data_IF_477833702345
#
_entry.id   IF_477833702345
#
_cell.length_a   1.000
_cell.length_b   1.000
_cell.length_c   1.000
_cell.angle_alpha   90.00
_cell.angle_beta   90.00
_cell.angle_gamma   90.00
#
_symmetry.space_group_name_H-M   'P 1'
#
loop_
_entity.id
_entity.type
_entity.pdbx_description
1 polymer ?
#
# COMPACT_ATOMS: atom_id res chain seq x y z
N UNK A 1 16.59 -7.88 -10.49
CA UNK A 1 14.94 -7.70 -9.96
C UNK A 1 14.90 -8.73 -8.62
N UNK A 2 14.15 -7.90 -8.11
CA UNK A 2 13.46 -8.72 -6.88
C UNK A 2 12.56 -9.70 -6.89
N UNK A 3 11.43 -9.15 -7.82
CA UNK A 3 10.07 -9.62 -8.20
C UNK A 3 10.44 -9.89 -9.42
N UNK A 4 9.39 -10.58 -10.39
CA UNK A 4 9.51 -10.50 -11.99
C UNK A 4 7.96 -11.79 -11.77
N UNK A 5 7.28 -11.33 -12.70
CA UNK A 5 6.04 -11.65 -12.76
C UNK A 5 5.52 -11.45 -14.78
N UNK A 6 5.19 -12.60 -15.27
CA UNK A 6 5.35 -12.37 -17.01
C UNK A 6 4.09 -13.60 -16.60
N UNK A 7 3.04 -13.21 -17.51
CA UNK A 7 2.25 -13.80 -17.81
C UNK A 7 1.56 -14.38 -16.98
N UNK A 8 1.30 -14.00 -15.40
CA UNK A 8 0.82 -14.70 -14.55
C UNK A 8 -1.14 -15.36 -14.52
N UNK A 9 -1.24 -16.48 -14.47
CA UNK A 9 -2.67 -16.40 -14.30
C UNK A 9 -2.78 -17.44 -13.35
N UNK A 10 -4.16 -17.35 -12.49
CA UNK A 10 -4.68 -18.25 -11.74
C UNK A 10 -6.10 -18.19 -11.69
N UNK A 11 -6.56 -19.99 -11.66
CA UNK A 11 -8.18 -19.79 -11.22
C UNK A 11 -8.46 -20.34 -10.20
N UNK A 12 -9.95 -20.42 -9.85
CA UNK A 12 -10.57 -21.33 -8.37
C UNK A 12 -11.67 -21.54 -9.40
N UNK A 13 -12.40 -22.95 -10.37
CA UNK A 13 -12.95 -23.15 -10.35
C UNK A 13 -13.18 -22.41 -12.05
N UNK A 14 -14.55 -21.63 -11.98
CA UNK A 14 -14.86 -20.68 -13.14
C UNK A 14 -14.66 -19.50 -12.65
N UNK A 15 -13.75 -18.69 -11.50
CA UNK A 15 -13.42 -17.89 -11.42
C UNK A 15 -11.77 -17.51 -11.34
N UNK A 16 -11.50 -16.79 -12.27
CA UNK A 16 -10.01 -16.37 -12.68
C UNK A 16 -9.81 -15.38 -11.49
N UNK A 17 -9.16 -15.45 -10.54
CA UNK A 17 -8.21 -14.66 -9.32
C UNK A 17 -7.29 -13.56 -9.87
N UNK A 18 -6.55 -14.26 -11.13
CA UNK A 18 -5.67 -13.35 -11.54
C UNK A 18 -5.58 -14.23 -13.15
N UNK A 19 -5.49 -12.84 -14.16
CA UNK A 19 -5.96 -13.05 -15.21
C UNK A 19 -4.44 -12.38 -16.15
N UNK A 20 -3.65 -12.95 -16.53
CA UNK A 20 -2.16 -12.53 -17.41
C UNK A 20 -1.84 -10.95 -17.14
N UNK A 21 -1.41 -11.37 -15.72
CA UNK A 21 -0.68 -10.53 -15.17
C UNK A 21 0.71 -10.17 -15.08
N UNK A 22 1.66 -9.35 -15.49
CA UNK A 22 2.95 -8.67 -15.55
C UNK A 22 3.14 -7.77 -14.92
N UNK A 23 4.29 -7.67 -14.47
CA UNK A 23 5.34 -6.66 -13.55
C UNK A 23 6.50 -7.51 -12.83
N UNK A 24 7.53 -5.48 -12.82
CA UNK A 24 8.59 -6.56 -11.96
C UNK A 24 8.76 -5.23 -10.75
N UNK A 25 9.29 -5.66 -9.63
CA UNK A 25 10.14 -4.80 -8.53
C UNK A 25 11.74 -4.95 -8.94
N UNK A 26 12.21 -3.91 -8.18
CA UNK A 26 13.55 -3.61 -8.60
C UNK A 26 13.72 -3.90 -6.88
N UNK A 27 15.47 -4.14 -6.74
CA UNK A 27 16.14 -4.26 -5.40
C UNK A 27 16.16 -2.77 -4.63
N UNK A 28 15.60 -2.87 -3.28
CA UNK A 28 15.12 -1.80 -2.41
C UNK A 28 14.12 -1.13 -2.92
N UNK A 29 13.04 -1.76 -4.00
CA UNK A 29 11.84 -0.98 -3.43
C UNK A 29 10.77 -1.37 -2.86
N UNK A 30 9.63 -0.25 -2.35
CA UNK A 30 8.98 -0.70 -1.57
C UNK A 30 7.34 -0.05 -2.49
N UNK A 31 6.91 -1.24 -2.61
CA UNK A 31 5.77 -1.34 -3.70
C UNK A 31 4.62 -1.77 -2.91
N UNK A 32 3.71 -1.06 -2.94
CA UNK A 32 2.17 -1.35 -2.69
C UNK A 32 1.46 -2.28 -3.92
N UNK A 33 0.82 -2.81 -3.81
CA UNK A 33 0.21 -3.78 -4.58
C UNK A 33 -1.66 -3.56 -4.06
N UNK A 34 -2.10 -2.32 -4.29
CA UNK A 34 -3.56 -1.89 -4.07
C UNK A 34 -4.65 -2.26 -4.85
N UNK A 35 -5.80 -2.82 -4.39
CA UNK A 35 -7.03 -3.68 -4.81
C UNK A 35 -7.60 -4.09 -3.62
N UNK A 36 -9.37 -3.68 -4.09
CA UNK A 36 -10.26 -4.11 -3.76
C UNK A 36 -10.32 -5.84 -2.83
N UNK A 37 -11.13 -5.90 -1.96
CA UNK A 37 -11.08 -7.17 -1.35
C UNK A 37 -11.61 -8.30 -2.80
N UNK A 38 -11.12 -9.37 -2.45
CA UNK A 38 -11.72 -10.42 -4.13
C UNK A 38 -10.69 -10.10 -5.48
N UNK A 39 -9.72 -8.79 -5.49
CA UNK A 39 -8.80 -8.78 -6.48
C UNK A 39 -7.83 -9.58 -6.67
N UNK A 40 -7.16 -10.38 -6.16
CA UNK A 40 -6.52 -11.66 -6.39
C UNK A 40 -5.10 -11.27 -5.91
N UNK A 41 -4.93 -9.79 -4.59
CA UNK A 41 -3.92 -9.62 -3.93
C UNK A 41 -3.16 -11.29 -3.12
N UNK A 42 -3.80 -11.63 -2.42
CA UNK A 42 -3.56 -12.65 -1.74
C UNK A 42 -3.38 -13.67 -2.37
N UNK A 43 -3.97 -14.16 -3.36
CA UNK A 43 -3.88 -15.44 -4.66
C UNK A 43 -2.22 -14.92 -4.95
N UNK A 44 -1.85 -13.71 -5.51
CA UNK A 44 -0.36 -13.18 -5.87
C UNK A 44 0.36 -13.75 -5.16
N UNK A 45 -0.17 -13.06 -3.68
CA UNK A 45 1.05 -13.15 -2.24
C UNK A 45 1.69 -14.59 -1.98
N UNK A 46 0.63 -15.78 -2.14
CA UNK A 46 0.71 -17.15 -2.35
C UNK A 46 1.61 -17.90 -3.30
N UNK A 47 1.42 -17.10 -4.37
CA UNK A 47 2.07 -17.77 -5.55
C UNK A 47 3.48 -17.16 -5.44
N UNK A 48 3.60 -16.29 -4.93
CA UNK A 48 5.34 -15.51 -5.19
C UNK A 48 5.99 -16.56 -3.64
N UNK A 49 5.36 -16.70 -2.66
CA UNK A 49 5.77 -16.77 -1.39
C UNK A 49 6.01 -19.02 -1.51
N UNK A 50 5.71 -19.43 -3.07
CA UNK A 50 5.83 -20.57 -2.80
C UNK A 50 4.42 -21.33 -2.43
N UNK A 51 3.17 -20.74 -2.28
CA UNK A 51 2.37 -21.83 -1.26
C UNK A 51 1.12 -22.75 -1.75
N UNK A 52 1.18 -21.53 -3.39
CA UNK A 52 0.49 -22.22 -4.51
C UNK A 52 0.94 -22.15 -5.16
N UNK A 53 0.71 -22.57 -6.41
CA UNK A 53 1.01 -22.59 -8.01
C UNK A 53 0.10 -22.11 -8.72
N UNK A 54 0.53 -21.07 -9.90
CA UNK A 54 0.37 -20.67 -10.84
C UNK A 54 -0.53 -21.57 -12.07
N UNK A 55 -1.27 -21.54 -12.97
CA UNK A 55 -2.09 -21.83 -13.63
C UNK A 55 -1.41 -22.07 -14.84
N UNK A 56 -0.87 -21.04 -15.20
CA UNK A 56 0.19 -20.68 -16.16
C UNK A 56 1.67 -19.01 -16.21
N UNK A 57 1.90 -18.68 -16.92
CA UNK A 57 3.42 -17.95 -16.80
C UNK A 57 3.86 -17.79 -15.83
N UNK A 58 5.10 -17.19 -15.50
CA UNK A 58 6.29 -17.91 -14.13
C UNK A 58 6.03 -15.95 -13.63
N UNK A 59 6.66 -16.98 -12.62
CA UNK A 59 7.23 -15.42 -11.69
C UNK A 59 8.55 -16.21 -10.99
N UNK A 60 9.31 -14.94 -10.63
CA UNK A 60 10.93 -15.40 -9.61
C UNK A 60 10.74 -14.31 -8.70
N UNK A 61 11.19 -14.76 -7.44
CA UNK A 61 11.90 -14.21 -6.36
C UNK A 61 13.48 -13.97 -6.41
N UNK A 62 13.77 -12.87 -6.24
CA UNK A 62 15.16 -13.00 -5.87
C UNK A 62 16.22 -13.86 -7.14
N UNK A 63 15.76 -13.86 -8.24
CA UNK A 63 16.27 -14.55 -9.44
C UNK A 63 15.69 -16.53 -9.28
N UNK A 64 15.01 -16.33 -8.35
CA UNK A 64 14.67 -18.28 -8.18
C UNK A 64 13.27 -17.97 -8.40
N UNK A 65 13.01 -19.34 -9.90
CA UNK A 65 11.87 -19.63 -9.65
C UNK A 65 10.92 -19.82 -9.30
N UNK A 66 10.00 -19.36 -8.55
CA UNK A 66 8.74 -20.43 -7.54
C UNK A 66 8.00 -21.46 -7.38
N UNK A 67 8.02 -21.98 -9.07
CA UNK A 67 7.71 -23.58 -9.69
C UNK A 67 8.66 -24.19 -9.22
N UNK A 68 10.06 -24.27 -9.42
CA UNK A 68 11.18 -25.21 -9.64
C UNK A 68 12.12 -24.72 -8.23
N UNK A 69 12.18 -23.52 -7.93
CA UNK A 69 13.13 -23.01 -6.64
C UNK A 69 12.69 -22.58 -5.54
N UNK A 70 11.52 -23.91 -5.50
CA UNK A 70 11.05 -23.53 -4.02
C UNK A 70 11.52 -23.33 -2.22
N UNK A 71 12.40 -24.00 -2.57
CA UNK A 71 13.49 -23.73 -1.25
C UNK A 71 14.88 -22.41 -1.25
N UNK A 72 14.61 -22.03 -2.72
CA UNK A 72 15.60 -21.15 -2.63
C UNK A 72 14.73 -19.91 -2.33
N UNK A 73 13.79 -19.69 -3.20
CA UNK A 73 12.65 -18.24 -3.10
C UNK A 73 12.38 -18.52 -1.44
N UNK A 74 11.78 -19.43 -0.59
CA UNK A 74 11.66 -19.44 0.51
C UNK A 74 12.89 -18.98 1.28
N UNK A 75 13.88 -19.03 1.67
CA UNK A 75 14.99 -19.05 2.24
C UNK A 75 15.36 -17.50 1.62
N UNK A 76 14.87 -16.71 0.55
CA UNK A 76 15.25 -15.37 0.80
C UNK A 76 14.22 -14.67 0.60
N UNK A 77 12.86 -14.99 1.05
CA UNK A 77 11.42 -13.87 1.47
C UNK A 77 11.32 -14.13 2.77
N UNK A 78 10.99 -13.12 3.49
CA UNK A 78 9.87 -13.57 5.02
C UNK A 78 8.63 -13.28 4.16
N UNK A 79 8.14 -13.60 4.61
CA UNK A 79 6.49 -13.65 4.69
C UNK A 79 5.24 -13.25 5.97
N UNK A 80 4.77 -12.34 5.80
CA UNK A 80 3.61 -12.07 6.91
C UNK A 80 2.31 -12.33 5.87
N UNK A 81 1.45 -13.32 6.43
CA UNK A 81 0.29 -13.26 5.54
C UNK A 81 -0.65 -12.66 6.36
N UNK A 82 -2.02 -12.06 6.07
CA UNK A 82 -2.95 -11.56 6.49
C UNK A 82 -3.28 -11.77 8.05
N UNK A 83 -3.50 -13.57 8.20
CA UNK A 83 -4.41 -14.08 8.76
C UNK A 83 -2.42 -14.96 9.53
N UNK A 84 -2.19 -13.86 11.03
CA UNK A 84 -0.86 -14.49 11.16
C UNK A 84 -1.15 -15.19 12.40
N UNK A 85 -0.57 -16.79 11.79
CA UNK A 85 -0.77 -18.10 12.41
C UNK A 85 0.37 -18.33 13.88
N UNK A 86 -0.05 -17.47 14.78
CA UNK A 86 0.97 -18.06 16.02
C UNK A 86 0.04 -18.71 16.97
N UNK A 87 1.32 -19.31 17.35
CA UNK A 87 0.79 -20.20 18.83
C UNK A 87 0.84 -19.42 19.85
N UNK A 88 -0.02 -19.04 20.34
CA UNK A 88 -0.79 -18.15 21.23
C UNK A 88 -0.42 -18.71 22.78
N UNK A 89 -0.05 -20.20 23.38
CA UNK A 89 0.54 -20.65 23.98
C UNK A 89 1.95 -20.44 24.84
N UNK A 90 2.88 -19.84 23.53
CA UNK A 90 4.27 -19.84 23.89
C UNK A 90 4.39 -18.79 23.80
N UNK A 91 5.73 -18.39 24.31
CA UNK A 91 6.28 -16.97 24.88
C UNK A 91 7.00 -16.52 23.59
N UNK A 92 7.11 -15.23 23.04
CA UNK A 92 7.70 -14.76 22.19
C UNK A 92 9.12 -15.18 21.83
N UNK A 93 9.54 -15.19 22.80
CA UNK A 93 11.43 -15.60 22.57
C UNK A 93 11.37 -17.12 22.01
N UNK A 94 10.40 -17.79 22.71
CA UNK A 94 10.21 -19.62 22.44
C UNK A 94 9.70 -19.48 21.09
N UNK A 95 8.83 -19.00 20.79
CA UNK A 95 7.92 -18.83 19.07
C UNK A 95 9.25 -18.67 18.18
N UNK A 96 9.86 -17.32 18.40
CA UNK A 96 11.05 -16.99 17.46
C UNK A 96 12.16 -18.12 17.63
N UNK A 97 12.45 -18.47 19.00
CA UNK A 97 13.48 -19.79 18.97
C UNK A 97 13.44 -21.04 18.24
N UNK A 98 12.14 -21.28 18.27
CA UNK A 98 11.66 -22.68 17.62
C UNK A 98 11.77 -22.49 15.74
N UNK A 99 11.55 -21.04 15.23
CA UNK A 99 11.51 -20.59 14.22
C UNK A 99 12.83 -20.58 13.65
N UNK A 100 13.89 -19.96 14.19
CA UNK A 100 15.19 -19.75 14.49
C UNK A 100 15.98 -21.48 14.08
N UNK A 101 15.57 -22.40 14.61
CA UNK A 101 16.27 -23.61 14.83
C UNK A 101 15.61 -24.12 13.62
N UNK A 102 14.06 -24.07 12.85
CA UNK A 102 13.67 -24.33 11.50
C UNK A 102 14.63 -23.83 10.41
N UNK A 103 14.50 -22.66 10.69
CA UNK A 103 15.75 -21.44 9.86
C UNK A 103 16.91 -21.83 9.73
N UNK A 104 17.86 -22.49 11.19
CA UNK A 104 19.25 -22.80 11.19
C UNK A 104 19.81 -21.49 11.56
N UNK A 105 19.10 -20.50 11.60
CA UNK A 105 19.90 -19.25 12.00
C UNK A 105 20.32 -18.91 13.49
N UNK A 106 21.41 -18.15 13.79
CA UNK A 106 22.26 -18.20 15.14
C UNK A 106 21.01 -17.26 15.94
N UNK A 107 21.23 -17.80 17.40
CA UNK A 107 20.30 -17.65 18.45
C UNK A 107 20.18 -16.04 18.71
N UNK A 108 21.10 -15.37 18.33
CA UNK A 108 21.65 -13.65 18.50
C UNK A 108 20.53 -13.09 17.65
N UNK A 109 19.94 -13.34 16.59
CA UNK A 109 19.41 -13.13 15.58
C UNK A 109 17.93 -13.22 16.38
N UNK A 110 18.02 -13.82 17.41
CA UNK A 110 16.43 -13.84 17.51
C UNK A 110 16.24 -12.34 18.34
N UNK A 111 17.27 -12.02 19.69
CA UNK A 111 17.15 -10.56 20.31
C UNK A 111 17.24 -9.27 19.11
N UNK A 112 18.36 -9.50 18.26
CA UNK A 112 18.12 -8.53 17.15
C UNK A 112 16.85 -7.97 16.31
N UNK A 113 15.68 -8.94 15.77
CA UNK A 113 14.54 -8.78 15.37
C UNK A 113 13.58 -8.50 16.50
N UNK A 114 14.10 -8.84 17.78
CA UNK A 114 13.03 -8.63 19.08
C UNK A 114 13.23 -7.10 19.18
N UNK A 115 14.33 -6.95 19.35
CA UNK A 115 14.90 -5.42 18.88
C UNK A 115 14.35 -4.40 17.77
N UNK A 116 14.58 -4.59 16.32
CA UNK A 116 14.32 -4.34 15.20
C UNK A 116 12.46 -3.95 15.58
N UNK A 117 11.83 -4.89 15.75
CA UNK A 117 10.33 -4.91 15.26
C UNK A 117 9.98 -3.99 16.65
N UNK A 118 10.20 -3.64 17.68
CA UNK A 118 10.25 -3.06 19.06
C UNK A 118 9.37 -4.10 19.88
N UNK A 119 9.64 -5.20 20.02
CA UNK A 119 9.05 -6.38 20.99
C UNK A 119 9.33 -6.39 22.31
N UNK A 120 11.03 -5.82 22.55
CA UNK A 120 11.42 -5.53 24.09
C UNK A 120 11.09 -5.74 25.12
N UNK A 121 9.76 -4.40 24.79
CA UNK A 121 8.70 -4.27 26.61
C UNK A 121 8.09 -5.81 26.94
N UNK A 122 7.59 -6.45 25.40
CA UNK A 122 6.46 -7.42 25.81
C UNK A 122 7.40 -8.65 25.34
N UNK A 123 8.71 -8.58 25.03
CA UNK A 123 9.48 -10.52 24.66
C UNK A 123 9.02 -11.59 25.68
N UNK A 124 8.75 -11.10 27.00
CA UNK A 124 8.74 -12.38 28.20
C UNK A 124 7.38 -12.67 28.08
N UNK A 125 6.06 -12.21 27.33
CA UNK A 125 5.02 -12.66 27.82
C UNK A 125 4.54 -13.65 26.80
N UNK A 126 3.56 -14.35 26.89
CA UNK A 126 2.64 -15.70 26.24
C UNK A 126 1.99 -14.41 25.08
N UNK A 127 2.43 -14.84 23.79
CA UNK A 127 1.61 -14.40 22.69
C UNK A 127 -0.16 -13.99 22.38
N UNK A 128 -0.44 -14.88 23.24
CA UNK A 128 -1.99 -14.45 23.40
C UNK A 128 -2.27 -13.97 24.38
N UNK A 129 -1.50 -12.82 25.18
CA UNK A 129 -1.62 -12.21 26.15
C UNK A 129 -1.07 -11.06 25.20
N UNK A 130 -1.04 -10.57 24.19
CA UNK A 130 -0.64 -9.36 23.48
C UNK A 130 -1.10 -8.75 22.74
N UNK A 131 -1.20 -7.30 22.53
CA UNK A 131 -2.32 -6.65 21.53
C UNK A 131 -2.38 -7.46 20.15
N UNK A 132 -2.99 -6.98 19.36
CA UNK A 132 -3.05 -7.27 18.06
C UNK A 132 -1.55 -6.62 17.56
N UNK A 133 -1.05 -5.34 17.76
CA UNK A 133 -0.08 -5.03 16.91
C UNK A 133 0.92 -5.33 17.84
N UNK A 134 1.05 -5.81 19.13
CA UNK A 134 1.74 -6.33 19.45
C UNK A 134 2.16 -8.07 18.47
N UNK A 135 1.24 -8.77 18.29
CA UNK A 135 1.50 -10.10 17.54
C UNK A 135 1.75 -9.65 15.88
N UNK A 136 0.77 -8.44 15.50
CA UNK A 136 1.45 -8.65 14.30
C UNK A 136 3.11 -8.09 14.43
N UNK A 137 3.31 -7.31 15.24
CA UNK A 137 5.16 -7.60 15.53
C UNK A 137 6.18 -9.16 15.58
N UNK A 138 5.35 -9.51 16.37
CA UNK A 138 5.93 -10.93 16.32
C UNK A 138 5.49 -11.99 14.98
N UNK A 139 4.85 -11.55 14.25
CA UNK A 139 4.33 -11.97 12.86
C UNK A 139 5.88 -11.56 11.89
N UNK A 140 6.28 -10.23 12.17
CA UNK A 140 7.00 -9.21 11.29
C UNK A 140 8.57 -9.99 11.44
N UNK A 141 8.70 -10.20 12.84
CA UNK A 141 9.69 -10.45 13.59
C UNK A 141 10.00 -11.90 13.15
N UNK A 142 8.80 -12.69 13.24
CA UNK A 142 9.22 -14.52 12.37
C UNK A 142 9.95 -14.18 11.11
N UNK A 143 8.95 -13.30 10.25
CA UNK A 143 9.21 -12.97 8.84
C UNK A 143 11.13 -12.47 8.67
N UNK A 144 11.44 -11.82 8.95
CA UNK A 144 12.67 -10.95 9.57
C UNK A 144 13.64 -12.12 9.89
N UNK A 145 13.15 -13.00 10.56
CA UNK A 145 13.99 -13.68 11.58
C UNK A 145 15.69 -14.75 10.64
N UNK A 146 15.68 -15.13 9.61
CA UNK A 146 16.57 -15.02 8.77
C UNK A 146 16.67 -14.45 7.83
N UNK A 147 16.52 -13.30 8.07
CA UNK A 147 17.06 -12.01 6.98
C UNK A 147 16.88 -12.13 5.91
N UNK A 148 16.15 -11.94 5.29
CA UNK A 148 15.84 -11.93 3.95
C UNK A 148 15.81 -10.83 2.76
N UNK A 149 16.44 -11.12 1.45
CA UNK A 149 16.39 -9.83 0.69
C UNK A 149 14.88 -9.31 0.36
N UNK A 150 13.80 -10.35 0.63
CA UNK A 150 12.87 -9.64 -0.14
C UNK A 150 11.44 -9.74 1.24
N UNK A 151 10.94 -9.12 1.36
CA UNK A 151 9.63 -9.14 2.61
C UNK A 151 8.28 -8.97 1.51
N UNK A 152 7.42 -9.90 2.22
CA UNK A 152 6.35 -10.26 1.41
C UNK A 152 5.38 -9.83 2.59
N UNK A 153 4.37 -8.93 2.39
CA UNK A 153 3.41 -8.50 3.42
C UNK A 153 1.90 -8.18 2.89
N UNK A 154 1.36 -9.17 3.85
CA UNK A 154 -0.50 -9.25 3.19
C UNK A 154 -1.52 -8.66 4.38
N UNK A 155 -1.38 -7.52 3.46
CA UNK A 155 -2.46 -6.58 4.64
C UNK A 155 -1.93 -6.05 5.83
N UNK A 156 -0.17 -5.98 5.78
CA UNK A 156 0.10 -5.59 7.29
C UNK A 156 -0.32 -4.95 8.37
N UNK A 157 -1.49 -4.25 7.75
CA UNK A 157 -1.86 -2.96 8.56
C UNK A 157 -3.17 -3.18 9.44
N UNK A 158 -4.19 -4.33 8.94
CA UNK A 158 -5.10 -4.65 8.93
C UNK A 158 -5.81 -4.86 10.58
N UNK A 159 -6.22 -3.63 10.97
CA UNK A 159 -7.38 -3.98 12.33
C UNK A 159 -6.65 -3.80 13.41
N UNK A 160 -5.32 -2.40 12.99
CA UNK A 160 -4.54 -1.83 13.92
C UNK A 160 -5.31 -0.67 14.65
N UNK A 161 -5.43 -0.12 15.43
CA UNK A 161 -5.73 1.44 15.91
C UNK A 161 -4.48 2.19 15.46
N UNK A 162 -4.80 3.61 15.03
CA UNK A 162 -4.09 4.54 14.96
C UNK A 162 -2.51 4.75 15.44
N UNK A 163 -2.40 4.81 16.17
CA UNK A 163 -1.19 4.75 17.00
C UNK A 163 -0.46 3.52 16.59
N UNK A 164 -0.70 2.20 16.61
CA UNK A 164 0.01 0.98 15.98
C UNK A 164 0.46 1.12 14.94
N UNK A 165 -0.78 1.85 14.00
CA UNK A 165 -0.32 2.12 12.56
C UNK A 165 0.85 2.63 12.06
N UNK A 166 0.47 3.75 12.66
CA UNK A 166 2.07 4.95 12.59
C UNK A 166 3.41 3.97 13.67
N UNK A 167 3.16 3.41 13.93
CA UNK A 167 4.42 2.40 13.96
C UNK A 167 4.70 1.38 13.40
N UNK A 168 3.89 0.37 12.97
CA UNK A 168 4.42 -0.41 12.10
C UNK A 168 4.78 0.18 10.68
N UNK A 169 4.04 1.17 10.00
CA UNK A 169 4.59 2.12 8.81
C UNK A 169 5.96 2.69 9.23
N UNK A 170 6.21 3.15 9.99
CA UNK A 170 7.31 3.45 10.68
C UNK A 170 8.66 2.26 10.15
N UNK A 171 8.44 0.85 10.70
CA UNK A 171 8.77 -0.37 11.15
C UNK A 171 9.16 -1.08 9.24
N UNK A 172 8.03 -0.96 8.83
CA UNK A 172 8.16 -1.29 7.57
C UNK A 172 8.90 -0.32 6.18
N UNK A 173 8.91 0.74 6.55
CA UNK A 173 9.99 1.99 5.77
C UNK A 173 11.56 1.73 6.21
N UNK A 174 11.96 1.47 7.86
CA UNK A 174 12.88 1.37 8.35
C UNK A 174 13.53 -0.22 7.88
N UNK A 175 12.83 -1.05 7.55
CA UNK A 175 13.14 -2.31 7.41
C UNK A 175 13.00 -2.47 5.99
N UNK A 176 12.54 -1.11 4.89
CA UNK A 176 12.85 -1.01 3.36
C UNK A 176 13.96 -0.22 2.93
N UNK A 177 14.63 0.43 4.07
CA UNK A 177 15.84 1.24 2.99
C UNK A 177 17.27 -0.21 2.64
N UNK A 178 16.92 -1.39 3.48
CA UNK A 178 17.60 -2.67 3.21
C UNK A 178 17.33 -3.74 2.36
N UNK A 179 15.95 -3.89 2.26
CA UNK A 179 15.27 -4.78 1.56
C UNK A 179 14.14 -4.43 0.66
N UNK A 180 14.04 -5.03 -0.24
CA UNK A 180 12.85 -5.17 -1.06
C UNK A 180 11.26 -5.32 -0.40
N UNK A 181 10.75 -4.78 -0.32
CA UNK A 181 9.28 -4.97 0.45
C UNK A 181 8.09 -4.84 -0.35
N UNK A 182 7.22 -5.81 -0.79
CA UNK A 182 6.21 -5.84 -1.49
C UNK A 182 5.16 -6.34 -0.15
N UNK A 183 3.86 -5.17 -0.60
CA UNK A 183 2.78 -5.35 0.36
C UNK A 183 1.86 -5.30 -0.24
N UNK A 184 0.63 -5.95 0.05
CA UNK A 184 -0.71 -5.87 -0.44
C UNK A 184 -1.23 -4.87 0.65
N UNK A 185 -2.34 -4.37 -0.01
CA UNK A 185 -3.39 -3.48 0.65
C UNK A 185 -4.66 -3.16 0.02
N UNK A 186 -5.80 -2.70 0.93
CA UNK A 186 -6.76 -2.05 0.35
C UNK A 186 -7.02 -0.93 0.57
N UNK A 187 -6.04 -0.25 1.63
CA UNK A 187 -5.64 1.15 2.14
C UNK A 187 -4.90 2.20 1.41
N UNK A 188 -5.20 3.29 0.92
CA UNK A 188 -4.81 3.68 -0.03
C UNK A 188 -3.77 4.93 0.82
N UNK A 189 -4.36 5.14 2.33
CA UNK A 189 -3.41 6.18 2.81
C UNK A 189 -2.08 5.11 3.39
N UNK A 190 -2.09 3.95 3.49
CA UNK A 190 -0.73 3.09 3.68
C UNK A 190 0.07 3.15 2.56
N UNK A 191 -0.90 3.06 1.23
CA UNK A 191 0.18 3.04 0.26
C UNK A 191 1.03 4.59 0.19
N UNK A 192 0.28 5.70 0.24
CA UNK A 192 0.75 6.80 0.10
C UNK A 192 1.77 6.96 1.35
N UNK A 193 1.67 6.71 2.80
CA UNK A 193 2.49 6.73 3.77
C UNK A 193 3.88 6.19 4.10
N UNK A 194 4.05 4.82 2.98
CA UNK A 194 5.08 3.54 3.32
C UNK A 194 5.45 3.76 1.60
N UNK A 195 4.67 3.74 0.62
CA UNK A 195 5.51 2.94 -1.02
C UNK A 195 6.35 4.26 -1.22
N UNK A 196 6.91 3.85 -2.35
CA UNK A 196 7.58 4.78 -3.95
C UNK A 196 6.52 4.58 -5.02
N UNK A 197 5.98 3.49 -5.19
CA UNK A 197 5.32 3.12 -6.52
C UNK A 197 4.04 2.06 -5.70
N UNK A 198 2.81 2.05 -6.55
CA UNK A 198 1.98 0.95 -6.11
C UNK A 198 1.42 0.35 -7.96
N UNK A 199 1.42 -0.71 -7.64
CA UNK A 199 0.56 -1.16 -8.56
C UNK A 199 -0.92 -1.91 -8.17
N UNK A 200 -1.70 -1.41 -8.97
CA UNK A 200 -3.12 -1.45 -8.92
C UNK A 200 -4.27 -2.52 -9.31
N UNK A 201 -4.49 -3.24 -8.77
CA UNK A 201 -5.64 -4.71 -9.07
C UNK A 201 -6.60 -4.71 -9.21
N UNK A 202 -7.58 -4.88 -9.92
CA UNK A 202 -8.52 -4.99 -10.22
C UNK A 202 -9.11 -6.08 -10.85
N UNK A 203 -10.00 -7.27 -10.42
CA UNK A 203 -10.69 -8.31 -10.76
C UNK A 203 -9.77 -9.26 -11.64
N UNK A 204 -8.29 -9.54 -10.54
CA UNK A 204 -7.26 -9.93 -11.21
C UNK A 204 -6.38 -9.44 -12.41
N UNK A 205 -6.56 -8.46 -12.99
CA UNK A 205 -5.98 -7.04 -14.15
C UNK A 205 -5.31 -6.63 -13.31
N UNK A 206 -4.01 -6.32 -13.62
CA UNK A 206 -3.09 -4.85 -13.33
C UNK A 206 -3.82 -4.06 -14.07
N UNK A 207 -4.31 -2.80 -13.52
CA UNK A 207 -4.83 -1.25 -14.03
C UNK A 207 -3.90 -0.33 -13.74
N UNK A 208 -3.35 -0.51 -13.35
CA UNK A 208 -1.85 0.86 -13.21
C UNK A 208 -0.43 0.08 -12.82
N UNK A 209 0.50 0.49 -13.00
CA UNK A 209 1.89 0.30 -12.07
C UNK A 209 2.61 1.81 -12.14
N UNK A 210 2.47 2.38 -11.36
CA UNK A 210 3.45 3.93 -11.53
C UNK A 210 4.06 3.84 -10.29
N UNK A 211 4.72 5.27 -9.94
CA UNK A 211 5.24 5.79 -8.99
C UNK A 211 4.35 6.68 -8.87
N UNK A 212 4.21 6.70 -7.35
CA UNK A 212 3.41 7.64 -6.42
C UNK A 212 3.93 8.92 -6.97
N UNK A 213 4.99 10.02 -6.94
CA UNK A 213 4.84 11.23 -7.29
C UNK A 213 4.55 11.45 -8.72
N UNK A 214 4.57 10.39 -10.07
CA UNK A 214 4.24 10.48 -11.33
C UNK A 214 2.27 10.44 -11.04
N UNK A 215 1.49 10.19 -10.41
CA UNK A 215 0.45 9.90 -9.71
C UNK A 215 -0.03 11.34 -8.86
N UNK A 216 0.73 11.80 -8.53
CA UNK A 216 -0.03 13.03 -7.98
C UNK A 216 0.77 14.48 -8.49
N UNK A 217 2.01 14.42 -9.65
CA UNK A 217 2.12 15.44 -10.08
C UNK A 217 1.54 15.21 -11.53
N UNK A 218 -0.18 14.86 -11.61
CA UNK A 218 -0.70 15.35 -12.29
C UNK A 218 -0.81 16.93 -12.00
N UNK A 219 -0.60 18.04 -13.29
CA UNK A 219 -0.45 19.05 -13.23
C UNK A 219 -1.87 19.45 -12.60
N UNK A 220 -2.93 18.75 -12.53
CA UNK A 220 -4.40 19.34 -12.08
C UNK A 220 -4.43 19.46 -11.03
N UNK A 221 -5.25 20.99 -10.69
CA UNK A 221 -5.10 21.04 -9.15
C UNK A 221 -7.08 21.24 -8.87
N UNK A 222 -7.61 20.35 -7.76
CA UNK A 222 -8.93 20.68 -7.88
C UNK A 222 -8.76 21.25 -6.48
N UNK A 223 -9.51 22.78 -6.48
CA UNK A 223 -9.80 23.73 -5.50
C UNK A 223 -11.54 23.43 -4.85
N UNK A 224 -11.43 23.48 -3.66
CA UNK A 224 -12.76 23.70 -3.19
C UNK A 224 -12.75 25.18 -2.76
N UNK A 225 -13.79 25.92 -3.08
CA UNK A 225 -13.82 27.18 -2.91
C UNK A 225 -15.65 27.37 -1.82
N UNK A 226 -15.34 28.02 -1.01
CA UNK A 226 -16.65 28.80 -0.19
C UNK A 226 -16.75 30.72 -0.75
N UNK A 227 -17.51 30.95 -1.25
CA UNK A 227 -17.76 32.85 -1.36
C UNK A 227 -19.02 32.89 -0.82
N UNK A 228 -19.22 34.40 -0.19
CA UNK A 228 -20.03 34.54 0.81
C UNK A 228 -21.09 35.04 0.04
N UNK A 229 -21.16 34.82 -1.65
CA UNK A 229 -22.50 35.07 -1.90
C UNK A 229 -22.59 33.96 -2.92
N UNK A 230 -23.82 34.04 -3.68
CA UNK A 230 -24.13 32.86 -4.59
C UNK A 230 -23.72 33.71 -6.20
N UNK A 231 -22.97 32.71 -6.98
CA UNK A 231 -21.68 33.23 -8.22
C UNK A 231 -22.60 32.27 -9.21
N UNK A 232 -22.73 33.39 -10.33
CA UNK A 232 -22.57 32.56 -11.70
C UNK A 232 -21.94 32.14 -12.52
N UNK A 233 -22.44 30.84 -13.26
CA UNK A 233 -21.25 30.15 -13.71
C UNK A 233 -20.37 31.01 -14.79
N UNK A 234 -20.99 32.13 -15.79
CA UNK A 234 -20.56 32.74 -16.30
C UNK A 234 -19.48 33.46 -15.95
N UNK A 235 -19.40 33.32 -14.50
CA UNK A 235 -18.18 34.59 -13.95
C UNK A 235 -17.13 33.73 -13.62
N UNK A 236 -17.59 32.28 -12.72
CA UNK A 236 -16.29 31.00 -12.70
C UNK A 236 -15.71 30.97 -13.70
N UNK A 237 -16.00 31.08 -15.13
CA UNK A 237 -15.73 30.50 -15.96
C UNK A 237 -14.76 31.09 -16.34
N UNK A 238 -14.42 32.57 -16.47
CA UNK A 238 -13.13 33.51 -16.14
C UNK A 238 -11.63 33.25 -15.45
N UNK A 239 -12.15 32.64 -14.65
CA UNK A 239 -10.88 31.64 -13.86
C UNK A 239 -9.77 31.68 -15.01
N UNK A 240 -8.16 32.03 -14.65
CA UNK A 240 -7.57 32.06 -15.41
C UNK A 240 -6.94 30.08 -15.14
N UNK A 241 -6.73 29.44 -16.70
CA UNK A 241 -6.50 28.39 -16.46
C UNK A 241 -7.34 27.04 -16.02
N UNK A 242 -8.57 27.34 -15.79
CA UNK A 242 -9.65 26.81 -15.36
C UNK A 242 -10.15 25.59 -16.66
N UNK A 243 -10.21 24.87 -16.21
CA UNK A 243 -10.72 23.54 -16.77
C UNK A 243 -11.89 22.59 -16.87
N UNK A 244 -11.88 22.86 -15.86
CA UNK A 244 -13.53 21.89 -15.23
C UNK A 244 -13.90 23.10 -14.04
N UNK A 245 -15.48 23.18 -13.82
CA UNK A 245 -16.27 23.72 -12.62
C UNK A 245 -17.16 22.65 -12.56
N UNK A 246 -17.45 23.03 -10.86
CA UNK A 246 -19.00 22.24 -10.25
C UNK A 246 -19.62 22.84 -9.71
N UNK A 247 -20.47 23.15 -9.18
CA UNK A 247 -21.22 23.86 -8.12
C UNK A 247 -21.63 22.51 -7.36
N UNK A 248 -20.92 22.73 -6.22
CA UNK A 248 -21.25 21.12 -5.12
C UNK A 248 -22.84 21.91 -4.32
N UNK A 249 -22.87 22.83 -4.12
CA UNK A 249 -23.59 23.57 -3.35
C UNK A 249 -23.80 25.22 -3.02
N UNK A 250 -24.90 25.54 -3.48
CA UNK A 250 -24.91 27.43 -3.52
C UNK A 250 -23.87 28.01 -3.69
N UNK A 251 -23.20 28.38 -2.35
CA UNK A 251 -21.75 28.98 -2.88
C UNK A 251 -20.52 28.42 -2.55
N UNK A 252 -20.62 26.54 -2.66
CA UNK A 252 -19.35 26.12 -3.14
C UNK A 252 -18.72 25.28 -4.03
N UNK A 253 -18.06 25.92 -4.78
CA UNK A 253 -18.07 25.41 -6.09
C UNK A 253 -16.35 24.75 -5.70
N UNK A 254 -16.16 23.23 -6.68
CA UNK A 254 -15.16 22.24 -7.01
C UNK A 254 -14.36 23.04 -8.66
N UNK A 255 -13.22 23.80 -8.38
CA UNK A 255 -12.60 24.55 -9.60
C UNK A 255 -11.54 23.35 -9.64
N UNK A 256 -11.41 23.06 -11.46
CA UNK A 256 -10.38 21.77 -11.69
C UNK A 256 -9.38 22.87 -12.48
N UNK A 257 -8.11 23.40 -12.43
CA UNK A 257 -7.31 23.40 -12.98
C UNK A 257 -6.00 22.67 -13.47
N UNK A 258 -5.51 23.09 -14.93
CA UNK A 258 -4.51 22.79 -15.13
C UNK A 258 -3.14 23.53 -15.26
N UNK A 259 -2.22 23.92 -14.17
CA UNK A 259 -1.25 24.36 -14.18
C UNK A 259 -0.04 23.94 -13.61
N UNK A 260 1.32 24.43 -13.62
CA UNK A 260 2.43 24.31 -12.81
C UNK A 260 2.30 25.16 -11.19
N UNK A 261 1.76 25.83 -11.55
CA UNK A 261 1.78 26.83 -10.03
C UNK A 261 0.44 26.51 -8.89
N UNK A 262 0.88 26.61 -7.82
CA UNK A 262 -0.50 26.71 -6.95
C UNK A 262 -1.51 27.64 -7.48
N UNK A 263 -2.77 26.98 -7.85
CA UNK A 263 -3.80 28.32 -8.00
C UNK A 263 -4.83 28.86 -6.80
N UNK A 264 -4.46 29.20 -5.82
CA UNK A 264 -5.21 29.34 -4.58
C UNK A 264 -4.70 30.83 -4.58
N UNK A 265 -3.60 31.26 -4.92
CA UNK A 265 -3.85 33.06 -4.97
C UNK A 265 -4.68 33.57 -6.19
N UNK A 266 -4.13 32.64 -7.31
CA UNK A 266 -5.53 33.08 -8.25
C UNK A 266 -6.77 33.41 -8.10
N UNK A 267 -7.12 32.56 -7.57
CA UNK A 267 -9.00 32.69 -7.11
C UNK A 267 -9.00 33.61 -5.78
N UNK A 268 -8.35 33.66 -5.05
CA UNK A 268 -8.21 34.76 -4.15
C UNK A 268 -8.68 36.25 -5.06
N UNK A 269 -6.81 36.43 -5.82
CA UNK A 269 -7.65 37.86 -6.41
C UNK A 269 -8.89 37.79 -7.27
N UNK A 270 -8.74 36.64 -7.92
CA UNK A 270 -10.42 36.81 -8.84
C UNK A 270 -11.90 36.97 -7.77
N UNK A 271 -11.68 37.25 -6.45
CA UNK A 271 -12.60 36.74 -5.40
C UNK A 271 -12.70 38.38 -5.39
N UNK A 272 -11.08 39.06 -4.90
CA UNK A 272 -11.41 40.37 -4.62
C UNK A 272 -11.64 41.40 -6.12
N UNK A 273 -11.04 40.67 -7.42
CA UNK A 273 -11.40 41.48 -8.35
C UNK A 273 -13.52 41.66 -8.67
N UNK A 274 -14.19 40.42 -8.30
CA UNK A 274 -15.65 40.53 -8.29
C UNK A 274 -16.27 41.05 -6.80
N UNK A 275 -15.50 41.44 -6.20
CA UNK A 275 -16.09 42.07 -4.71
C UNK A 275 -16.54 40.89 -3.74
N UNK A 276 -16.07 39.43 -4.11
CA UNK A 276 -16.49 38.54 -3.41
C UNK A 276 -15.48 38.23 -1.79
N UNK A 277 -15.63 37.81 -1.02
CA UNK A 277 -15.02 37.19 0.07
C UNK A 277 -14.88 35.60 -0.47
N UNK A 278 -14.13 35.48 -0.23
CA UNK A 278 -13.48 33.79 0.01
C UNK A 278 -13.59 33.40 1.94
N UNK A 279 -14.58 32.86 2.29
CA UNK A 279 -14.78 32.31 2.93
C UNK A 279 -13.74 30.93 3.96
N UNK A 280 -13.83 30.03 2.41
CA UNK A 280 -12.62 28.89 2.78
C UNK A 280 -12.26 28.25 1.23
N UNK A 281 -10.69 28.17 1.24
CA UNK A 281 -10.42 27.80 -0.03
C UNK A 281 -9.18 26.27 0.25
N UNK A 282 -9.96 25.68 -0.07
CA UNK A 282 -9.34 24.08 0.48
C UNK A 282 -8.61 23.49 -0.87
N UNK A 283 -6.94 23.05 -1.59
CA UNK A 283 -6.86 22.05 -2.68
C UNK A 283 -6.98 20.53 -1.89
N UNK A 284 -8.31 20.26 -2.69
CA UNK A 284 -8.09 19.01 -2.84
C UNK A 284 -7.35 18.32 -3.60
N UNK A 285 -6.44 17.45 -3.15
CA UNK A 285 -5.31 16.77 -3.89
C UNK A 285 -6.19 15.91 -4.80
N UNK A 286 -5.91 15.57 -5.75
CA UNK A 286 -6.07 14.51 -6.33
C UNK A 286 -4.96 13.50 -5.21
N UNK A 287 -6.24 12.99 -4.38
CA UNK A 287 -5.31 11.43 -3.79
C UNK A 287 -5.34 9.93 -4.56
N UNK A 288 -4.64 9.01 -4.08
CA UNK A 288 -4.72 8.11 -5.04
C UNK A 288 -5.96 7.74 -4.88
N UNK A 289 -7.08 7.85 -4.14
CA UNK A 289 -8.66 7.47 -4.01
C UNK A 289 -9.48 7.65 -5.29
N UNK A 290 -8.97 9.00 -5.56
CA UNK A 290 -9.63 9.53 -6.94
C UNK A 290 -9.05 9.08 -8.10
N UNK A 291 -7.96 8.76 -7.90
CA UNK A 291 -7.10 8.13 -9.22
C UNK A 291 -7.87 6.59 -9.57
N UNK A 292 -7.96 5.90 -8.35
CA UNK A 292 -8.67 5.03 -8.15
C UNK A 292 -9.72 4.28 -8.68
N UNK A 293 -10.92 5.44 -8.46
CA UNK A 293 -12.13 5.56 -8.80
C UNK A 293 -12.05 6.22 -10.06
N UNK A 294 -11.16 6.74 -10.98
CA UNK A 294 -11.63 7.04 -11.98
C UNK A 294 -10.85 5.57 -12.69
N UNK A 295 -10.18 4.68 -12.48
CA UNK A 295 -9.28 3.76 -13.01
C UNK A 295 -10.32 2.08 -12.88
N UNK A 296 -10.96 2.21 -11.61
CA UNK A 296 -11.82 1.23 -11.40
C UNK A 296 -13.67 1.33 -11.42
N UNK A 297 -13.76 2.36 -12.18
CA UNK A 297 -15.29 2.49 -12.54
C UNK A 297 -16.21 2.33 -10.86
N UNK A 298 -16.26 3.04 -10.72
CA UNK A 298 -16.52 3.37 -9.15
C UNK A 298 -16.96 2.11 -8.49
N UNK A 299 -15.96 1.90 -7.41
CA UNK A 299 -16.30 0.81 -6.61
C UNK A 299 -16.47 1.51 -5.22
N UNK A 300 -17.20 1.39 -4.57
CA UNK A 300 -17.96 2.06 -2.64
C UNK A 300 -16.66 1.26 -1.99
N UNK A 301 -16.13 2.00 -1.47
CA UNK A 301 -15.73 1.80 -0.38
C UNK A 301 -16.56 1.74 1.12
N UNK A 302 -17.00 0.38 1.51
CA UNK A 302 -17.55 1.09 2.50
C UNK A 302 -16.83 1.07 4.51
#
# INVERSE_FOLDING_TARGET
MSIEVTALSKSYGTQKALDNISFSVQKGEIVGFLGPNGAGKSTLMKILTTYINADSGTASVNGFDVSTDEKSVQKSVGYLPEHNPLYLDLYVKEYLAFNADVYKVAKSRIQEVIELTGLTPESHKKIGQLSKGYRQRVGLANALLHNPDVLILDEPTTGLDPNQLVEIRQLIKNVGRDKTVFLSTHIMQEVEAICARVIIIDKGVIVTDKKLNQIMTDKEQVLEVEFDFKIEEQLIAKLPNLTGYKNIHDMIWELTFVADKDMRPAVFDFAQENGLKTLQLNQKNKNLEAVFREMTGKINFK
#
